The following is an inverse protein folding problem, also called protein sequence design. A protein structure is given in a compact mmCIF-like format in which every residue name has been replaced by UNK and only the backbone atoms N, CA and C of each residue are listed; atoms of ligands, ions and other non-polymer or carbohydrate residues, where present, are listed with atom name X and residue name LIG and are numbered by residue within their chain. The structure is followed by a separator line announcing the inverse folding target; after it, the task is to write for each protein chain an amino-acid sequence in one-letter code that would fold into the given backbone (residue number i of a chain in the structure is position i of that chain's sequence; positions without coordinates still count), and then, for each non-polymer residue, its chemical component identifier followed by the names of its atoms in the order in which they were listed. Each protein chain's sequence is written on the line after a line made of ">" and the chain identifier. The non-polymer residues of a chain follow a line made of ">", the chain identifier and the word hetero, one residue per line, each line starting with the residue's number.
data_IF_064727707117
#
_entry.id   IF_064727707117
#
_cell.length_a   1.000
_cell.length_b   1.000
_cell.length_c   1.000
_cell.angle_alpha   90.00
_cell.angle_beta   90.00
_cell.angle_gamma   90.00
#
_symmetry.space_group_name_H-M   'P 1'
#
loop_
_entity.id
_entity.type
_entity.pdbx_description
1 polymer ?
#
# COMPACT_ATOMS: atom_id res chain seq x y z
N UNK A 1 46.18 -46.24 -1.56
CA UNK A 1 46.18 -45.71 -0.81
C UNK A 1 45.60 -46.40 0.69
N UNK A 2 45.92 -46.96 1.45
CA UNK A 2 45.54 -47.65 2.60
C UNK A 2 45.44 -46.76 3.87
N UNK A 3 44.65 -45.97 4.17
CA UNK A 3 44.90 -45.24 5.11
C UNK A 3 44.70 -45.82 5.92
N UNK A 4 45.41 -45.94 7.37
CA UNK A 4 45.39 -46.89 8.55
C UNK A 4 44.84 -46.10 9.96
N UNK A 5 43.76 -46.56 10.02
CA UNK A 5 43.04 -45.60 11.82
C UNK A 5 43.36 -46.27 13.08
N UNK A 6 43.72 -45.54 13.71
CA UNK A 6 44.00 -46.64 15.00
C UNK A 6 43.46 -45.44 15.85
N UNK A 7 42.65 -46.15 16.54
CA UNK A 7 41.57 -46.43 17.56
C UNK A 7 42.59 -46.11 18.77
N UNK A 8 42.80 -44.57 19.38
CA UNK A 8 43.45 -45.05 21.03
C UNK A 8 42.50 -45.79 21.84
N UNK A 9 43.41 -46.20 22.78
CA UNK A 9 42.47 -46.09 24.48
C UNK A 9 41.61 -45.82 24.74
N UNK A 10 41.42 -44.34 24.58
CA UNK A 10 40.20 -43.84 24.76
C UNK A 10 38.87 -43.37 23.73
N UNK A 11 39.02 -43.71 22.68
CA UNK A 11 38.32 -44.17 21.55
C UNK A 11 38.62 -43.05 20.55
N UNK A 12 39.59 -42.23 20.60
CA UNK A 12 39.58 -40.93 19.51
C UNK A 12 40.78 -41.67 18.12
N UNK A 13 40.43 -41.18 17.39
CA UNK A 13 40.76 -41.62 16.17
C UNK A 13 41.72 -40.61 15.55
N UNK A 14 43.15 -41.34 14.97
CA UNK A 14 43.54 -40.38 14.66
C UNK A 14 44.27 -40.76 13.37
N UNK A 15 44.20 -40.19 12.24
CA UNK A 15 44.04 -39.67 10.72
C UNK A 15 46.21 -39.36 10.25
N UNK A 16 46.82 -40.57 10.37
CA UNK A 16 47.90 -40.61 10.04
C UNK A 16 48.39 -40.38 8.55
N UNK A 17 48.91 -39.61 7.62
CA UNK A 17 49.16 -39.95 6.57
C UNK A 17 49.91 -38.52 5.29
N UNK A 18 49.98 -37.05 6.00
CA UNK A 18 50.50 -36.41 4.72
C UNK A 18 51.57 -35.64 5.57
N UNK A 19 52.73 -35.70 4.36
CA UNK A 19 54.19 -35.05 5.03
C UNK A 19 53.76 -33.57 5.00
N UNK A 20 52.77 -32.92 4.96
CA UNK A 20 52.39 -31.25 5.85
C UNK A 20 51.76 -31.29 7.00
N UNK A 21 51.73 -32.43 7.59
CA UNK A 21 51.33 -32.35 9.04
C UNK A 21 51.55 -32.97 9.83
N UNK A 22 52.41 -32.39 10.50
CA UNK A 22 53.48 -32.89 11.48
C UNK A 22 53.27 -32.46 12.71
N UNK A 23 51.80 -32.67 13.21
CA UNK A 23 51.03 -32.43 14.41
C UNK A 23 49.76 -33.66 14.27
N UNK A 24 50.11 -34.41 15.15
CA UNK A 24 48.34 -35.09 15.88
C UNK A 24 47.20 -34.05 15.87
N UNK A 25 46.39 -34.21 15.02
CA UNK A 25 45.22 -33.29 14.83
C UNK A 25 43.84 -34.23 15.42
N UNK A 26 43.98 -34.64 16.78
CA UNK A 26 43.13 -35.45 17.07
C UNK A 26 41.77 -34.87 17.52
N UNK A 27 40.42 -34.56 16.98
CA UNK A 27 39.85 -34.52 17.43
C UNK A 27 39.28 -35.60 18.41
N UNK A 28 39.39 -35.08 19.66
CA UNK A 28 38.62 -36.24 20.38
C UNK A 28 37.43 -35.77 20.95
N UNK A 29 36.26 -36.97 21.40
CA UNK A 29 35.65 -36.38 22.23
C UNK A 29 34.88 -35.77 22.94
N UNK A 30 34.13 -34.71 22.77
CA UNK A 30 33.93 -33.59 23.53
C UNK A 30 35.49 -32.23 23.41
N UNK A 31 36.48 -32.72 22.09
CA UNK A 31 37.56 -31.75 22.79
C UNK A 31 37.44 -30.43 21.84
N UNK A 32 36.02 -30.23 20.79
CA UNK A 32 35.69 -29.02 20.30
C UNK A 32 35.04 -28.31 21.78
N UNK A 33 36.25 -27.81 22.38
CA UNK A 33 36.13 -26.73 23.47
C UNK A 33 35.52 -25.43 22.96
N UNK A 34 34.98 -24.31 24.22
CA UNK A 34 34.12 -23.27 23.53
C UNK A 34 35.28 -22.30 23.53
N UNK A 35 36.93 -22.66 23.63
CA UNK A 35 37.89 -22.06 23.09
C UNK A 35 37.89 -22.01 21.27
N UNK A 36 37.82 -23.48 21.16
CA UNK A 36 38.12 -23.82 19.81
C UNK A 36 36.99 -23.56 18.58
N UNK A 37 35.58 -22.74 19.64
CA UNK A 37 34.87 -22.18 18.88
C UNK A 37 34.90 -20.74 19.16
N UNK A 38 36.24 -20.24 19.15
CA UNK A 38 36.70 -19.09 19.53
C UNK A 38 35.80 -17.81 19.30
N UNK A 39 35.04 -17.26 20.66
CA UNK A 39 33.61 -16.46 20.55
C UNK A 39 34.03 -15.53 19.04
N UNK A 40 32.81 -15.69 18.97
CA UNK A 40 32.20 -14.84 17.72
C UNK A 40 32.51 -13.01 18.42
N UNK A 41 32.84 -12.24 17.70
CA UNK A 41 33.05 -11.07 18.25
C UNK A 41 31.94 -10.29 19.19
N UNK A 42 30.66 -11.19 18.91
CA UNK A 42 29.09 -10.88 18.78
C UNK A 42 28.75 -10.74 20.27
N UNK A 43 28.51 -9.88 21.17
CA UNK A 43 28.15 -10.15 22.39
C UNK A 43 27.02 -10.98 22.83
N UNK A 44 26.94 -11.31 24.07
CA UNK A 44 26.21 -12.44 24.37
C UNK A 44 24.84 -11.25 24.86
N UNK A 45 23.77 -11.30 24.44
CA UNK A 45 22.47 -10.75 24.21
C UNK A 45 21.25 -10.74 23.11
N UNK A 46 20.41 -10.21 23.77
CA UNK A 46 18.90 -10.24 23.12
C UNK A 46 19.79 -8.90 21.73
N UNK A 47 19.11 -9.09 20.78
CA UNK A 47 19.49 -8.35 19.62
C UNK A 47 17.93 -7.72 18.59
N UNK A 48 17.39 -6.80 18.74
CA UNK A 48 16.12 -6.48 17.82
C UNK A 48 16.45 -6.15 16.60
N UNK A 49 15.91 -6.45 15.39
CA UNK A 49 15.61 -6.14 14.12
C UNK A 49 17.25 -6.58 13.49
N UNK A 50 18.22 -7.48 14.34
CA UNK A 50 19.61 -7.53 13.94
C UNK A 50 20.14 -7.90 12.60
N UNK A 51 20.71 -6.87 12.94
CA UNK A 51 22.53 -6.32 11.08
C UNK A 51 23.66 -7.96 11.67
N UNK A 52 23.33 -8.56 10.24
CA UNK A 52 24.42 -9.87 11.24
C UNK A 52 25.17 -9.61 10.18
N UNK A 53 26.96 -9.18 10.23
CA UNK A 53 28.17 -9.48 9.63
C UNK A 53 28.14 -10.65 9.57
N UNK A 54 28.36 -11.79 8.66
CA UNK A 54 29.31 -12.75 8.12
C UNK A 54 30.55 -12.84 6.99
N UNK A 55 31.15 -13.68 8.21
CA UNK A 55 32.42 -13.54 7.24
C UNK A 55 32.43 -14.76 5.84
N UNK A 56 34.18 -14.61 5.28
CA UNK A 56 34.30 -15.32 4.42
C UNK A 56 34.22 -16.88 4.44
N UNK A 57 34.47 -17.11 5.53
CA UNK A 57 33.98 -18.69 5.99
C UNK A 57 32.89 -19.04 6.66
N UNK A 58 31.80 -17.93 6.68
CA UNK A 58 30.30 -18.17 6.83
C UNK A 58 29.71 -18.23 8.15
N UNK A 59 31.22 -17.47 9.34
CA UNK A 59 30.76 -17.28 10.77
C UNK A 59 30.04 -15.59 10.78
N UNK A 60 29.43 -15.49 11.54
CA UNK A 60 29.04 -14.63 12.13
C UNK A 60 30.32 -13.66 13.07
N UNK A 61 30.14 -12.94 12.35
CA UNK A 61 31.25 -11.86 13.07
C UNK A 61 30.82 -10.84 13.79
N UNK A 62 29.86 -10.11 13.46
CA UNK A 62 29.29 -9.15 14.35
C UNK A 62 27.50 -8.96 14.48
N UNK A 63 27.41 -8.90 15.48
CA UNK A 63 25.52 -8.72 15.36
C UNK A 63 25.58 -7.27 16.20
N UNK A 64 24.47 -6.33 15.40
CA UNK A 64 24.04 -5.07 16.11
C UNK A 64 22.51 -5.24 15.95
N UNK A 65 22.09 -4.49 17.16
CA UNK A 65 20.71 -3.91 16.87
C UNK A 65 20.47 -3.33 15.89
N UNK A 66 19.68 -3.68 14.69
CA UNK A 66 19.08 -2.94 13.48
C UNK A 66 18.08 -1.85 13.95
N UNK A 67 17.36 -1.44 12.69
CA UNK A 67 16.46 -0.59 12.65
C UNK A 67 15.13 -1.69 12.10
N UNK A 68 14.53 -2.41 12.51
CA UNK A 68 13.61 -3.09 11.62
C UNK A 68 13.12 -2.57 10.38
N UNK A 69 13.32 -3.54 9.72
CA UNK A 69 13.07 -3.55 8.36
C UNK A 69 11.55 -2.77 8.24
N UNK A 70 11.06 -1.68 7.79
CA UNK A 70 10.10 -0.52 7.76
C UNK A 70 8.68 -1.26 7.88
N UNK A 71 8.13 -1.62 8.82
CA UNK A 71 7.08 -2.39 9.30
C UNK A 71 6.02 -1.01 8.82
N UNK A 72 4.52 -1.58 8.04
CA UNK A 72 3.70 -0.24 8.28
C UNK A 72 3.46 0.03 9.68
N UNK A 73 4.16 1.31 10.26
CA UNK A 73 3.80 1.61 11.72
C UNK A 73 2.76 1.74 11.81
N UNK A 74 1.41 1.31 12.08
CA UNK A 74 0.43 1.97 12.41
C UNK A 74 0.37 2.49 13.72
N UNK A 75 -0.05 4.27 13.89
CA UNK A 75 0.03 4.76 15.00
C UNK A 75 -1.84 5.64 15.54
N UNK A 76 -1.97 5.01 16.80
CA UNK A 76 -3.50 5.72 16.60
C UNK A 76 -3.36 6.62 17.63
N UNK A 77 -2.99 8.10 17.38
CA UNK A 77 -2.81 9.06 18.69
C UNK A 77 -4.22 9.15 19.27
N UNK A 78 -3.99 10.12 20.02
CA UNK A 78 -5.32 10.67 20.97
C UNK A 78 -5.88 11.56 19.86
N UNK A 79 -7.66 11.55 20.08
CA UNK A 79 -8.43 12.18 19.27
C UNK A 79 -8.27 13.73 18.82
N UNK A 80 -8.56 14.29 17.93
CA UNK A 80 -7.86 15.58 16.99
C UNK A 80 -9.82 16.49 17.48
N UNK A 81 -9.49 17.55 17.95
CA UNK A 81 -10.93 18.11 17.89
C UNK A 81 -10.82 19.88 16.86
N UNK A 82 -11.79 20.01 16.75
CA UNK A 82 -11.69 21.31 16.09
C UNK A 82 -10.69 21.91 14.53
N UNK A 83 -10.20 22.73 14.38
CA UNK A 83 -9.03 22.90 13.97
C UNK A 83 -7.28 22.48 14.34
N UNK A 84 -7.38 21.70 13.42
CA UNK A 84 -5.61 21.10 13.89
C UNK A 84 -4.81 21.41 12.93
N UNK A 85 -3.89 22.52 13.45
CA UNK A 85 -2.93 23.29 12.94
C UNK A 85 -1.89 22.26 12.74
N UNK A 86 -0.54 22.17 11.76
CA UNK A 86 1.02 21.64 12.37
C UNK A 86 0.37 20.43 13.19
N UNK A 87 -0.53 19.22 12.71
CA UNK A 87 -0.55 18.03 13.96
C UNK A 87 0.85 17.53 13.86
N UNK A 88 1.37 17.15 14.91
CA UNK A 88 2.60 16.38 15.39
C UNK A 88 2.23 15.13 16.38
N UNK A 89 1.31 13.85 15.45
CA UNK A 89 0.71 13.12 16.19
C UNK A 89 2.56 11.88 16.84
N UNK A 90 2.54 11.41 18.35
CA UNK A 90 3.61 10.60 18.87
C UNK A 90 3.60 9.48 17.87
N UNK A 91 4.70 9.25 17.14
CA UNK A 91 5.33 8.03 16.64
C UNK A 91 5.52 8.65 15.56
N UNK A 92 4.95 9.73 14.70
CA UNK A 92 5.33 10.30 13.50
C UNK A 92 6.15 10.51 12.05
N UNK A 93 7.10 10.10 13.22
CA UNK A 93 9.05 9.43 12.63
C UNK A 93 8.92 8.30 11.57
N UNK A 94 8.02 7.19 12.33
CA UNK A 94 8.10 6.06 11.69
C UNK A 94 6.88 5.52 11.06
N UNK A 95 5.76 5.92 11.45
CA UNK A 95 4.36 5.69 11.20
C UNK A 95 3.90 6.10 9.59
N UNK A 96 3.55 5.12 9.23
CA UNK A 96 3.04 4.84 7.45
C UNK A 96 1.60 4.83 7.23
N UNK A 97 0.83 4.87 8.61
CA UNK A 97 -0.47 4.71 8.65
C UNK A 97 -1.00 5.32 9.68
N UNK A 98 -2.03 6.35 9.96
CA UNK A 98 -2.63 6.98 11.13
C UNK A 98 -3.82 6.78 11.49
N UNK A 99 -4.18 6.53 11.83
CA UNK A 99 -5.91 6.05 12.67
C UNK A 99 -6.33 7.38 13.49
N UNK A 100 -6.75 8.44 12.66
CA UNK A 100 -7.44 9.26 13.54
C UNK A 100 -8.74 9.28 13.44
N UNK A 101 -8.31 9.63 15.03
CA UNK A 101 -10.05 9.80 15.86
C UNK A 101 -10.59 10.99 15.90
N UNK A 102 -10.96 11.54 15.39
CA UNK A 102 -12.09 13.16 16.16
C UNK A 102 -12.56 12.63 17.59
N UNK A 103 -12.26 13.90 18.81
CA UNK A 103 -13.71 14.12 19.63
C UNK A 103 -14.65 15.07 19.38
N UNK A 104 -14.84 15.39 18.34
CA UNK A 104 -16.06 16.44 18.09
C UNK A 104 -16.80 15.56 16.24
N UNK A 105 -17.79 16.44 16.27
CA UNK A 105 -18.80 16.02 15.39
C UNK A 105 -17.99 16.77 13.50
N UNK A 106 -17.56 16.90 13.70
CA UNK A 106 -16.48 17.86 12.71
C UNK A 106 -14.79 18.30 13.18
N UNK A 107 -14.40 17.52 12.35
CA UNK A 107 -12.69 17.96 12.62
C UNK A 107 -11.96 18.55 11.20
N UNK A 108 -10.90 19.40 10.99
CA UNK A 108 -10.24 19.99 10.16
C UNK A 108 -8.70 20.10 10.79
N UNK A 109 -7.88 19.15 9.77
CA UNK A 109 -6.53 18.93 9.87
C UNK A 109 -6.14 19.86 8.54
N UNK A 110 -5.27 20.58 9.18
CA UNK A 110 -4.77 21.96 7.93
C UNK A 110 -3.38 21.64 7.94
N UNK A 111 -2.75 20.73 8.84
CA UNK A 111 -1.09 20.12 8.31
C UNK A 111 -0.73 18.85 9.58
N UNK A 112 0.48 18.64 8.26
CA UNK A 112 0.71 17.50 9.30
C UNK A 112 2.26 17.80 9.30
N UNK A 113 3.04 17.46 10.44
CA UNK A 113 4.50 17.71 10.61
C UNK A 113 5.06 16.10 9.88
N UNK A 114 6.00 16.45 10.01
CA UNK A 114 7.50 14.90 9.77
C UNK A 114 7.42 14.95 8.44
N UNK A 115 7.49 15.81 7.59
CA UNK A 115 7.33 15.60 5.87
C UNK A 115 8.50 15.41 5.45
N UNK A 116 9.19 14.16 4.66
CA UNK A 116 10.72 14.07 4.19
C UNK A 116 10.27 13.62 3.42
N UNK A 117 11.22 14.01 1.64
CA UNK A 117 10.75 13.82 0.49
C UNK A 117 10.98 12.24 0.16
N UNK A 118 9.58 12.05 -0.87
CA UNK A 118 9.18 10.68 -0.76
C UNK A 118 7.98 10.09 0.03
N UNK A 119 8.07 10.54 1.26
CA UNK A 119 7.40 9.81 2.48
C UNK A 119 5.89 9.57 2.40
N UNK A 120 5.33 8.65 2.31
CA UNK A 120 4.11 8.66 2.23
C UNK A 120 3.29 8.17 3.36
N UNK A 121 1.99 8.94 3.96
CA UNK A 121 1.22 8.34 4.85
C UNK A 121 -0.40 8.25 4.34
N UNK A 122 -0.90 7.38 5.11
CA UNK A 122 -1.97 7.04 5.05
C UNK A 122 -2.79 7.51 6.01
N UNK A 123 -3.45 8.60 5.79
CA UNK A 123 -4.45 9.29 7.54
C UNK A 123 -6.07 8.07 6.80
N UNK A 124 -6.40 7.90 8.40
CA UNK A 124 -7.54 6.91 8.18
C UNK A 124 -8.24 8.08 8.94
N UNK A 125 -10.19 8.30 8.71
CA UNK A 125 -10.88 8.36 9.67
C UNK A 125 -11.33 7.00 10.39
N UNK A 126 -10.73 6.80 11.46
CA UNK A 126 -11.21 5.82 12.54
C UNK A 126 -12.72 6.09 13.57
N UNK A 127 -12.90 6.96 13.22
CA UNK A 127 -13.97 7.29 13.86
C UNK A 127 -15.49 7.04 13.17
N UNK A 128 -16.33 6.28 14.05
CA UNK A 128 -17.39 5.79 13.20
C UNK A 128 -18.83 7.03 13.08
N UNK A 129 -18.58 8.40 13.34
CA UNK A 129 -20.08 9.00 13.56
C UNK A 129 -19.43 10.14 12.69
N UNK A 130 -18.44 10.85 12.84
CA UNK A 130 -17.75 12.01 12.84
C UNK A 130 -17.11 12.02 11.52
N UNK A 131 -17.02 13.32 10.36
CA UNK A 131 -16.06 13.64 9.40
C UNK A 131 -15.07 14.33 9.98
N UNK A 132 -14.02 14.00 9.08
CA UNK A 132 -12.83 14.69 9.21
C UNK A 132 -12.61 15.12 8.00
N UNK A 133 -12.43 16.14 7.20
CA UNK A 133 -11.76 17.58 6.57
C UNK A 133 -10.23 18.12 6.56
N UNK A 134 -9.64 17.37 5.29
CA UNK A 134 -8.28 17.63 5.02
C UNK A 134 -8.46 18.92 4.58
N UNK A 135 -8.04 19.82 5.31
CA UNK A 135 -8.02 21.40 4.84
C UNK A 135 -6.79 21.89 3.82
N UNK A 136 -7.40 22.21 2.25
CA UNK A 136 -6.15 22.56 1.28
C UNK A 136 -5.58 23.39 1.56
N UNK A 137 -4.53 23.48 1.36
CA UNK A 137 -3.39 24.32 1.47
C UNK A 137 -3.46 25.62 2.38
N UNK A 138 -3.72 25.37 3.67
CA UNK A 138 -4.49 25.95 5.14
C UNK A 138 -2.84 27.00 5.24
N UNK A 139 -3.40 28.24 5.00
CA UNK A 139 -2.28 29.64 5.59
C UNK A 139 -2.02 29.35 6.91
N UNK A 140 -2.98 28.87 7.67
CA UNK A 140 -2.83 28.34 9.12
C UNK A 140 -1.41 27.68 9.48
N UNK A 141 -1.34 26.96 8.95
CA UNK A 141 -0.30 25.90 9.00
C UNK A 141 1.13 26.10 8.64
N UNK A 142 2.47 25.89 8.82
CA UNK A 142 3.47 26.04 7.95
C UNK A 142 3.88 25.70 6.82
N UNK A 143 4.25 25.78 6.15
CA UNK A 143 4.69 26.27 4.31
C UNK A 143 4.83 24.83 4.64
N UNK A 144 5.87 23.76 4.63
CA UNK A 144 6.63 22.77 4.91
C UNK A 144 5.35 21.62 5.69
N UNK A 145 4.31 22.15 6.21
CA UNK A 145 3.15 21.09 6.86
C UNK A 145 1.94 21.28 6.06
N UNK A 146 1.74 22.33 5.31
CA UNK A 146 0.61 22.24 4.68
C UNK A 146 0.06 20.69 3.48
N UNK A 147 -1.12 20.36 3.05
CA UNK A 147 -2.17 19.80 2.58
C UNK A 147 -2.20 19.65 0.99
N UNK A 148 -1.84 20.02 0.13
CA UNK A 148 -2.56 20.65 -0.67
C UNK A 148 -3.23 19.33 -0.89
N UNK A 149 -4.71 19.46 -1.23
CA UNK A 149 -5.58 18.76 -1.84
C UNK A 149 -5.17 18.40 -3.66
N UNK A 150 -4.45 19.25 -4.39
CA UNK A 150 -4.94 19.54 -5.86
C UNK A 150 -6.37 19.26 -6.53
N UNK A 151 -7.26 19.62 -5.57
CA UNK A 151 -8.57 19.94 -6.18
C UNK A 151 -8.81 21.39 -5.69
N UNK A 152 -7.97 22.29 -5.30
CA UNK A 152 -8.39 23.98 -4.96
C UNK A 152 -9.39 23.91 -3.69
N UNK A 153 -9.85 22.53 -2.94
CA UNK A 153 -10.75 22.38 -1.98
C UNK A 153 -10.56 21.72 -1.25
N UNK A 154 -11.38 21.62 0.37
CA UNK A 154 -11.28 20.53 1.07
C UNK A 154 -11.45 19.16 1.04
N UNK A 155 -11.21 17.83 1.08
CA UNK A 155 -11.20 16.46 1.30
C UNK A 155 -12.22 16.19 2.62
N UNK A 156 -13.21 15.54 2.24
CA UNK A 156 -13.78 15.42 3.48
C UNK A 156 -13.67 13.53 3.71
N UNK A 157 -13.55 12.86 4.51
CA UNK A 157 -13.50 11.86 4.93
C UNK A 157 -14.55 11.69 5.80
N UNK A 158 -15.83 10.82 5.55
CA UNK A 158 -16.88 10.46 6.37
C UNK A 158 -16.62 9.19 7.29
N UNK A 159 -17.22 9.81 7.88
CA UNK A 159 -17.36 8.48 9.40
C UNK A 159 -17.61 7.18 8.99
N UNK A 160 -17.25 6.27 9.55
CA UNK A 160 -17.38 5.10 9.02
C UNK A 160 -16.02 4.19 8.67
N UNK A 161 -15.59 3.14 8.80
CA UNK A 161 -14.25 1.97 9.08
C UNK A 161 -13.72 2.22 7.36
N UNK A 162 -13.09 2.82 7.26
CA UNK A 162 -11.96 2.41 5.98
C UNK A 162 -12.20 3.95 4.94
N UNK A 163 -12.33 5.30 5.70
CA UNK A 163 -12.29 6.70 4.87
C UNK A 163 -10.91 6.87 5.16
N UNK A 164 -9.71 7.02 4.13
CA UNK A 164 -8.72 7.34 3.86
C UNK A 164 -8.21 8.28 2.83
N UNK A 165 -7.10 9.13 3.71
CA UNK A 165 -6.31 9.53 2.44
C UNK A 165 -4.86 9.24 2.14
N UNK A 166 -4.17 9.31 0.93
CA UNK A 166 -2.85 8.77 1.05
C UNK A 166 -2.37 10.30 0.71
N UNK A 167 -1.34 10.52 1.57
CA UNK A 167 -0.62 11.62 1.49
C UNK A 167 0.71 11.02 0.59
N UNK A 168 1.71 11.72 0.07
CA UNK A 168 2.78 12.14 -0.26
C UNK A 168 3.81 13.39 -0.33
N UNK A 169 4.61 13.38 0.21
CA UNK A 169 5.25 14.40 0.93
C UNK A 169 6.45 14.26 -0.49
N UNK A 170 6.06 15.50 -1.41
CA UNK A 170 7.26 16.04 -2.64
C UNK A 170 6.89 17.82 -2.44
N UNK A 171 7.51 18.16 -3.55
CA UNK A 171 7.98 19.63 -3.29
C UNK A 171 7.62 20.76 -1.92
N UNK A 172 8.33 20.13 -1.05
CA UNK A 172 8.40 20.48 0.14
C UNK A 172 6.81 20.66 0.77
N UNK A 173 6.11 19.96 0.28
CA UNK A 173 4.43 20.24 1.16
C UNK A 173 3.67 18.65 0.87
N UNK A 174 2.63 18.14 1.74
CA UNK A 174 1.96 16.98 1.39
C UNK A 174 0.98 17.17 0.54
N UNK A 175 0.85 16.54 -0.50
CA UNK A 175 0.02 16.17 -1.50
C UNK A 175 -1.28 15.28 -1.64
N UNK A 176 -2.42 15.03 -1.79
CA UNK A 176 -3.19 14.26 -1.44
C UNK A 176 -2.82 13.62 -2.96
N UNK A 177 -2.75 12.02 -2.54
CA UNK A 177 -2.47 11.19 -3.93
C UNK A 177 -3.51 10.10 -4.33
N UNK A 178 -4.03 9.65 -3.54
CA UNK A 178 -5.07 9.00 -3.40
C UNK A 178 -6.24 9.20 -2.15
N UNK A 179 -7.92 8.90 -2.49
CA UNK A 179 -8.50 9.42 -1.69
C UNK A 179 -9.47 7.92 -1.71
N UNK A 180 -10.01 7.19 -0.46
CA UNK A 180 -11.01 6.08 -0.27
C UNK A 180 -11.99 6.33 0.66
N UNK A 181 -13.23 6.77 -0.09
CA UNK A 181 -14.47 6.56 0.68
C UNK A 181 -15.39 5.43 0.34
N UNK A 182 -15.89 5.05 1.98
CA UNK A 182 -16.88 4.30 1.60
C UNK A 182 -17.84 4.18 0.74
N UNK A 183 -18.08 5.11 0.76
CA UNK A 183 -19.32 5.93 -0.37
C UNK A 183 -18.75 6.03 -1.21
N UNK A 184 -18.51 5.01 -2.59
CA UNK A 184 -18.00 5.81 -3.85
C UNK A 184 -18.85 7.18 -4.18
N UNK A 185 -17.67 8.42 -4.37
CA UNK A 185 -18.83 10.01 -4.45
C UNK A 185 -18.87 9.22 -6.16
N UNK A 186 -20.02 10.17 -6.43
CA UNK A 186 -20.24 10.02 -8.16
C UNK A 186 -19.12 10.27 -8.82
N UNK A 187 -18.57 9.44 -10.11
CA UNK A 187 -17.71 9.43 -10.45
C UNK A 187 -17.40 11.13 -11.53
N UNK A 188 -17.14 11.75 -10.98
CA UNK A 188 -17.06 13.16 -11.31
C UNK A 188 -15.76 13.29 -12.61
N UNK A 189 -15.96 13.36 -14.21
CA UNK A 189 -14.99 13.06 -14.70
C UNK A 189 -15.11 14.59 -15.36
N UNK A 190 -14.03 15.47 -15.08
CA UNK A 190 -13.71 16.80 -15.13
C UNK A 190 -13.56 17.32 -16.74
N UNK A 191 -13.09 15.62 -17.48
CA UNK A 191 -12.77 16.02 -19.07
C UNK A 191 -13.42 15.14 -19.79
N UNK A 192 -13.01 15.12 -21.31
CA UNK A 192 -13.41 14.02 -21.85
C UNK A 192 -12.86 12.30 -21.95
N UNK A 193 -14.32 11.68 -21.71
CA UNK A 193 -13.95 9.76 -21.51
C UNK A 193 -14.18 9.52 -22.65
N UNK A 194 -13.82 8.37 -22.82
CA UNK A 194 -13.75 7.30 -23.88
C UNK A 194 -14.61 6.14 -23.39
N UNK A 195 -15.31 6.00 -23.57
CA UNK A 195 -16.00 4.60 -23.27
C UNK A 195 -15.94 3.24 -23.86
N UNK A 196 -14.90 2.14 -24.04
CA UNK A 196 -14.99 1.72 -25.64
C UNK A 196 -15.91 0.32 -25.58
N UNK A 197 -16.69 0.59 -24.46
CA UNK A 197 -18.14 -0.44 -23.98
C UNK A 197 -19.04 0.16 -23.93
N UNK A 198 -20.14 -0.19 -23.30
CA UNK A 198 -21.29 -0.03 -22.74
C UNK A 198 -21.41 0.83 -21.68
N UNK A 199 -22.23 2.22 -21.56
CA UNK A 199 -22.34 2.58 -20.29
C UNK A 199 -23.76 2.53 -19.96
N UNK A 200 -24.12 2.32 -18.57
CA UNK A 200 -25.27 1.64 -17.99
C UNK A 200 -25.27 2.88 -17.32
N UNK A 201 -26.86 3.33 -17.11
CA UNK A 201 -27.48 3.96 -16.33
C UNK A 201 -28.09 3.98 -15.25
N UNK A 202 -27.83 3.73 -14.07
CA UNK A 202 -28.94 3.41 -12.93
C UNK A 202 -28.85 1.94 -13.05
N UNK A 203 -28.16 1.09 -13.58
CA UNK A 203 -28.03 -0.49 -13.46
C UNK A 203 -29.18 -1.04 -14.28
N UNK A 204 -29.81 0.03 -15.11
CA UNK A 204 -31.19 -0.43 -15.89
C UNK A 204 -30.87 -0.21 -17.46
N UNK A 205 -30.52 1.16 -17.69
CA UNK A 205 -30.69 1.58 -18.89
C UNK A 205 -29.49 0.93 -19.65
N UNK A 206 -29.04 0.73 -20.64
CA UNK A 206 -27.60 0.76 -21.60
C UNK A 206 -27.75 1.47 -22.93
N UNK A 207 -26.65 2.68 -22.84
CA UNK A 207 -26.24 3.23 -24.47
C UNK A 207 -24.92 1.91 -24.94
N UNK A 208 -25.02 2.24 -25.93
CA UNK A 208 -24.15 1.33 -26.56
C UNK A 208 -24.09 1.97 -28.21
N UNK A 209 -23.20 1.71 -29.35
CA UNK A 209 -22.99 1.90 -30.66
C UNK A 209 -22.30 0.83 -31.55
N UNK A 210 -22.69 1.25 -32.91
CA UNK A 210 -22.29 0.18 -33.46
C UNK A 210 -22.64 0.48 -35.27
N UNK A 211 -22.30 -0.42 -36.32
CA UNK A 211 -22.52 0.03 -37.42
C UNK A 211 -24.09 -0.87 -37.91
N UNK A 212 -24.48 -0.04 -38.62
CA UNK A 212 -25.77 -0.52 -39.24
C UNK A 212 -27.07 -0.42 -38.45
N UNK A 213 -28.47 -1.16 -38.65
CA UNK A 213 -29.61 -0.98 -37.45
C UNK A 213 -29.25 -2.05 -36.67
N UNK A 214 -29.76 -1.60 -35.65
CA UNK A 214 -29.87 -2.40 -34.00
C UNK A 214 -31.15 -3.31 -34.30
N UNK A 215 -31.69 -3.39 -35.27
CA UNK A 215 -32.65 -4.23 -35.14
C UNK A 215 -32.80 -5.79 -35.70
N UNK A 216 -33.05 -6.67 -35.07
CA UNK A 216 -32.59 -8.34 -35.47
C UNK A 216 -30.87 -8.40 -35.23
N UNK A 217 -30.36 -7.68 -34.52
CA UNK A 217 -28.87 -7.97 -34.11
C UNK A 217 -28.65 -7.72 -32.80
N UNK A 218 -29.38 -6.12 -32.19
CA UNK A 218 -28.44 -6.00 -30.81
C UNK A 218 -29.42 -6.66 -29.54
N UNK A 219 -29.18 -7.03 -28.57
CA UNK A 219 -29.98 -7.66 -27.92
C UNK A 219 -29.82 -6.41 -26.67
N UNK A 220 -31.19 -6.18 -26.38
CA UNK A 220 -31.60 -5.22 -25.54
C UNK A 220 -32.54 -5.41 -24.50
N UNK A 221 -33.02 -4.60 -23.54
CA UNK A 221 -34.19 -4.12 -22.90
C UNK A 221 -34.73 -2.86 -22.95
N UNK A 222 -36.32 -3.00 -22.74
CA UNK A 222 -36.90 -1.06 -22.91
C UNK A 222 -36.36 -0.49 -22.03
N UNK A 223 -35.88 1.06 -22.60
CA UNK A 223 -35.20 2.11 -22.46
C UNK A 223 -33.73 1.78 -22.51
N UNK A 224 -33.14 1.09 -23.72
CA UNK A 224 -31.82 1.25 -23.68
C UNK A 224 -31.81 1.28 -25.26
N UNK A 225 -30.35 2.79 -25.38
CA UNK A 225 -30.38 3.21 -26.62
C UNK A 225 -29.55 3.02 -27.36
N UNK A 226 -28.92 2.48 -28.74
CA UNK A 226 -28.46 2.61 -29.59
C UNK A 226 -28.01 3.77 -30.29
N UNK A 227 -26.52 3.96 -30.79
CA UNK A 227 -26.24 5.15 -31.33
C UNK A 227 -25.29 4.50 -32.82
N UNK A 228 -26.03 5.08 -33.97
CA UNK A 228 -25.42 4.20 -35.05
C UNK A 228 -23.83 5.03 -35.33
N UNK A 229 -23.01 4.33 -35.48
CA UNK A 229 -21.66 5.08 -36.01
C UNK A 229 -21.30 5.48 -37.37
N UNK A 230 -22.27 4.70 -38.43
CA UNK A 230 -22.01 4.77 -39.62
C UNK A 230 -22.79 6.10 -40.14
N UNK A 231 -23.49 6.89 -39.57
CA UNK A 231 -24.31 8.05 -39.49
C UNK A 231 -25.33 7.95 -40.93
N UNK A 232 -25.97 6.37 -41.08
CA UNK A 232 -26.58 6.23 -42.16
C UNK A 232 -27.66 7.72 -42.20
N UNK A 233 -28.31 7.20 -43.54
CA UNK A 233 -29.86 8.05 -44.27
C UNK A 233 -30.69 7.37 -43.33
N UNK A 234 -31.38 8.89 -42.63
CA UNK A 234 -32.85 8.59 -41.73
C UNK A 234 -32.60 8.89 -40.38
N UNK A 235 -31.47 7.49 -39.65
CA UNK A 235 -31.59 7.78 -38.25
C UNK A 235 -30.13 7.34 -37.70
N UNK A 236 -29.65 8.06 -36.15
CA UNK A 236 -28.57 7.80 -35.84
C UNK A 236 -28.90 7.34 -34.24
N UNK A 237 -30.41 7.32 -33.96
CA UNK A 237 -30.25 6.57 -32.86
C UNK A 237 -31.65 5.70 -32.65
N UNK A 238 -31.84 4.81 -31.92
CA UNK A 238 -32.50 3.86 -31.50
C UNK A 238 -32.72 3.80 -30.24
N UNK A 239 -34.07 3.53 -29.63
CA UNK A 239 -34.60 3.10 -28.55
C UNK A 239 -35.10 1.90 -28.49
N UNK A 240 -34.75 1.12 -27.83
CA UNK A 240 -35.50 0.00 -26.93
C UNK A 240 -37.28 0.37 -26.91
N UNK A 241 -38.21 0.04 -27.25
CA UNK A 241 -39.32 -0.03 -26.62
C UNK A 241 -40.02 -1.06 -25.98
N UNK A 242 -40.03 -2.38 -26.73
CA UNK A 242 -40.62 -3.26 -26.45
C UNK A 242 -39.65 -5.12 -26.49
N UNK A 243 -39.87 -5.32 -25.76
CA UNK A 243 -39.22 -7.06 -25.61
C UNK A 243 -37.85 -6.92 -25.01
N UNK A 244 -37.67 -7.21 -23.39
CA UNK A 244 -37.05 -7.29 -22.71
C UNK A 244 -35.61 -8.72 -23.53
N UNK A 245 -34.46 -8.34 -22.86
CA UNK A 245 -33.25 -9.42 -23.63
C UNK A 245 -33.70 -9.93 -25.46
N UNK A 246 -34.01 -8.98 -26.30
CA UNK A 246 -34.27 -9.33 -27.43
C UNK A 246 -33.67 -8.75 -28.37
N UNK A 247 -34.03 -9.06 -29.47
CA UNK A 247 -32.97 -8.33 -30.71
C UNK A 247 -34.44 -7.61 -31.50
N UNK A 248 -35.68 -7.70 -31.49
CA UNK A 248 -36.62 -7.42 -31.83
C UNK A 248 -37.23 -5.62 -31.21
N UNK A 249 -37.89 -4.76 -31.23
CA UNK A 249 -38.63 -3.72 -30.64
C UNK A 249 -37.53 -2.38 -30.44
N UNK A 250 -37.02 -2.46 -31.35
CA UNK A 250 -36.34 -1.34 -31.64
C UNK A 250 -36.81 -0.11 -32.79
N UNK A 251 -36.61 1.17 -32.09
CA UNK A 251 -37.32 2.14 -32.75
C UNK A 251 -36.52 3.14 -33.05
N UNK A 252 -36.54 3.80 -34.25
CA UNK A 252 -35.82 5.11 -34.82
C UNK A 252 -36.04 6.05 -33.76
N UNK A 253 -35.11 7.16 -33.72
CA UNK A 253 -35.71 8.53 -32.90
C UNK A 253 -35.63 9.48 -33.85
#
# INVERSE_FOLDING_TARGET
>A
MSIKHSTNNDGSVAIIGATAWNATHTIDNNTITTAMLATTTVAAGSYTATNLTVGVDGRITAASNGSGGSSVSVISPAGITGTVNDWAPTGIGAATTILVTSSSSTVLLAGLTGGTLGRTIILVNADAANQMYIRNNASSSAAANRINTGYGADVIMSGGLGNSVTLQYFNSVWNVVAISTATPPPVDIQGNTTIEGSLKINGLSRITSGAGTPLGVVYGSPGDMFLRTDGGAGTSLYIKESGASTTAGWVAK
#
